data_IF_833307349488
#
_entry.id   IF_833307349488
#
_cell.length_a   1.000
_cell.length_b   1.000
_cell.length_c   1.000
_cell.angle_alpha   90.00
_cell.angle_beta   90.00
_cell.angle_gamma   90.00
#
_symmetry.space_group_name_H-M   'P 1'
#
loop_
_entity.id
_entity.type
_entity.pdbx_description
1 polymer ?
#
# COMPACT_ATOMS: atom_id res chain seq x y z
N UNK A 1 5.69 -1.02 -32.82
CA UNK A 1 5.99 0.09 -31.70
C UNK A 1 5.20 0.93 -32.48
N UNK A 2 4.26 1.81 -31.15
CA UNK A 2 2.63 2.43 -31.58
C UNK A 2 3.19 3.95 -31.50
N UNK A 3 4.05 4.95 -32.79
CA UNK A 3 4.45 6.00 -32.44
C UNK A 3 4.03 7.12 -31.66
N UNK A 4 2.45 7.15 -30.84
CA UNK A 4 2.25 8.05 -30.37
C UNK A 4 1.79 7.88 -28.80
N UNK A 5 2.59 7.61 -27.74
CA UNK A 5 3.17 7.50 -26.71
C UNK A 5 3.91 8.22 -25.88
N UNK A 6 4.48 8.95 -27.30
CA UNK A 6 5.91 10.14 -26.72
C UNK A 6 5.66 11.56 -25.94
N UNK A 7 4.48 11.64 -25.40
CA UNK A 7 3.70 12.63 -24.61
C UNK A 7 3.26 12.79 -23.59
N UNK A 8 3.31 11.15 -23.12
CA UNK A 8 2.68 11.25 -21.53
C UNK A 8 4.25 10.47 -20.51
N UNK A 9 4.35 11.08 -19.28
CA UNK A 9 5.75 10.06 -18.53
C UNK A 9 4.99 8.95 -17.92
N UNK A 10 3.84 8.82 -18.13
CA UNK A 10 3.12 7.71 -17.54
C UNK A 10 2.85 6.36 -18.42
N UNK A 11 2.92 5.74 -18.97
CA UNK A 11 2.44 4.46 -19.59
C UNK A 11 1.13 3.82 -18.26
N UNK A 12 0.53 2.89 -18.76
CA UNK A 12 -0.41 1.97 -18.10
C UNK A 12 0.26 0.64 -18.02
N UNK A 13 0.86 0.35 -18.69
CA UNK A 13 2.08 -0.99 -18.52
C UNK A 13 3.22 -0.37 -19.23
N UNK A 14 4.06 -1.01 -18.71
CA UNK A 14 5.51 -0.95 -19.33
C UNK A 14 6.21 -1.96 -19.79
N UNK A 15 7.42 -2.07 -20.67
CA UNK A 15 8.20 -3.23 -21.01
C UNK A 15 9.15 -3.10 -19.75
N UNK A 16 9.96 -4.03 -19.12
CA UNK A 16 10.86 -4.21 -18.10
C UNK A 16 11.79 -3.25 -18.56
N UNK A 17 12.31 -3.25 -19.93
CA UNK A 17 13.34 -2.16 -20.29
C UNK A 17 12.59 -0.70 -20.28
N UNK A 18 11.99 -0.14 -20.20
CA UNK A 18 11.06 0.80 -20.64
C UNK A 18 10.69 1.45 -18.97
N UNK A 19 10.58 0.41 -18.37
CA UNK A 19 10.41 0.72 -16.77
C UNK A 19 12.03 1.02 -16.18
N UNK A 20 12.99 0.09 -16.56
CA UNK A 20 14.32 0.71 -16.00
C UNK A 20 14.68 2.20 -16.30
N UNK A 21 14.93 2.26 -17.95
CA UNK A 21 14.83 3.50 -18.63
C UNK A 21 14.25 5.10 -18.18
N UNK A 22 13.42 4.74 -17.61
CA UNK A 22 12.59 5.81 -16.73
C UNK A 22 12.80 5.53 -15.60
N UNK A 23 12.98 4.96 -14.57
CA UNK A 23 13.30 4.57 -13.74
C UNK A 23 14.80 5.23 -13.19
N UNK A 24 15.70 5.03 -14.12
CA UNK A 24 16.99 5.84 -14.44
C UNK A 24 17.33 7.25 -15.13
N UNK A 25 15.97 7.66 -14.62
CA UNK A 25 16.08 9.46 -15.57
C UNK A 25 16.32 9.25 -16.73
N UNK A 26 16.48 8.33 -17.79
CA UNK A 26 17.27 8.55 -19.32
C UNK A 26 15.95 8.59 -19.92
N UNK A 27 14.81 9.41 -20.22
CA UNK A 27 14.00 9.05 -20.81
C UNK A 27 14.49 10.08 -22.14
N UNK A 28 15.40 10.88 -22.15
CA UNK A 28 15.62 11.86 -23.52
C UNK A 28 16.07 10.61 -24.32
N UNK A 29 16.90 10.12 -23.90
CA UNK A 29 17.33 8.87 -24.53
C UNK A 29 17.07 7.45 -24.51
N UNK A 30 15.44 7.35 -24.67
CA UNK A 30 14.61 6.36 -24.64
C UNK A 30 14.38 5.65 -26.10
N UNK A 31 14.94 6.36 -27.30
CA UNK A 31 14.92 5.94 -28.67
C UNK A 31 16.29 5.42 -28.62
N UNK A 32 17.18 5.91 -28.35
CA UNK A 32 18.41 5.40 -28.73
C UNK A 32 18.65 4.07 -27.52
N UNK A 33 18.53 3.69 -26.19
CA UNK A 33 18.84 3.08 -25.48
C UNK A 33 17.79 1.44 -26.53
N UNK A 34 16.35 1.92 -26.83
CA UNK A 34 15.79 0.79 -27.62
C UNK A 34 16.06 0.44 -28.76
N UNK A 35 16.70 1.48 -29.91
CA UNK A 35 17.29 1.01 -31.00
C UNK A 35 18.47 0.40 -30.75
N UNK A 36 19.77 0.38 -29.37
CA UNK A 36 20.99 -0.48 -29.29
C UNK A 36 20.38 -1.64 -28.56
N UNK A 37 19.31 -2.01 -27.94
CA UNK A 37 19.10 -3.03 -27.28
C UNK A 37 17.73 -3.52 -28.06
N UNK A 38 18.57 -4.47 -29.18
CA UNK A 38 17.64 -5.60 -30.14
C UNK A 38 17.27 -7.13 -29.13
N UNK A 39 18.49 -7.24 -28.92
CA UNK A 39 18.31 -9.03 -28.58
C UNK A 39 19.09 -9.15 -27.42
N UNK A 40 18.07 -9.62 -26.37
CA UNK A 40 18.43 -10.08 -24.95
C UNK A 40 18.55 -8.71 -23.99
N UNK A 41 17.95 -8.94 -22.77
CA UNK A 41 18.34 -8.21 -21.53
C UNK A 41 20.07 -7.71 -21.03
N UNK A 42 20.98 -8.21 -21.61
CA UNK A 42 22.11 -8.52 -21.51
C UNK A 42 22.52 -6.76 -22.95
N UNK A 43 22.54 -5.58 -21.74
CA UNK A 43 23.70 -4.28 -21.97
C UNK A 43 25.13 -5.45 -22.63
N UNK A 44 25.73 -5.32 -24.08
CA UNK A 44 26.70 -5.45 -24.10
C UNK A 44 27.44 -5.07 -23.25
N UNK A 45 28.66 -5.82 -22.85
CA UNK A 45 29.67 -5.60 -21.77
C UNK A 45 30.14 -3.59 -22.22
N UNK A 46 30.34 -3.76 -23.26
CA UNK A 46 31.01 -2.26 -23.56
C UNK A 46 29.88 -1.30 -23.68
N UNK A 47 28.57 -1.46 -23.56
CA UNK A 47 27.33 -0.47 -23.35
C UNK A 47 26.97 -0.43 -21.80
N UNK A 48 27.58 -1.41 -20.99
CA UNK A 48 27.34 -1.08 -19.80
C UNK A 48 28.18 0.01 -18.52
N UNK A 49 28.98 0.69 -19.92
CA UNK A 49 29.93 1.68 -19.13
C UNK A 49 28.91 2.53 -19.25
N UNK A 50 28.20 3.19 -20.62
CA UNK A 50 27.53 4.18 -20.17
C UNK A 50 26.55 4.33 -20.01
N UNK A 51 25.77 3.32 -19.25
CA UNK A 51 24.27 3.17 -18.41
C UNK A 51 24.28 2.08 -17.41
N UNK A 52 25.02 2.59 -16.26
CA UNK A 52 25.54 1.61 -15.01
C UNK A 52 24.17 1.35 -14.36
N UNK A 53 23.18 2.41 -14.10
CA UNK A 53 22.70 2.50 -13.25
C UNK A 53 21.15 1.85 -14.40
N UNK A 54 21.10 1.96 -15.40
CA UNK A 54 19.78 0.96 -15.93
C UNK A 54 19.89 -0.37 -15.92
N UNK A 55 21.23 -0.72 -15.94
CA UNK A 55 21.64 -2.23 -15.92
C UNK A 55 21.27 -3.01 -14.53
N UNK A 56 21.54 -1.88 -13.35
CA UNK A 56 21.06 -2.32 -12.36
C UNK A 56 19.58 -1.92 -11.60
N UNK A 57 19.02 -1.45 -12.56
CA UNK A 57 17.70 -1.31 -12.41
C UNK A 57 16.87 -2.34 -13.31
N UNK A 58 17.27 -3.02 -13.98
CA UNK A 58 16.91 -3.85 -14.99
C UNK A 58 16.89 -5.38 -13.88
N UNK A 59 18.30 -5.63 -14.00
CA UNK A 59 18.58 -6.57 -12.72
C UNK A 59 17.71 -6.77 -11.53
N UNK A 60 17.38 -5.81 -10.77
CA UNK A 60 16.37 -5.68 -9.82
C UNK A 60 15.05 -5.59 -10.36
N UNK A 61 14.39 -5.49 -11.50
CA UNK A 61 12.91 -5.65 -11.86
C UNK A 61 13.00 -7.29 -12.41
N UNK A 62 14.22 -7.64 -12.77
CA UNK A 62 13.88 -8.84 -13.20
C UNK A 62 14.08 -9.79 -11.89
N UNK A 63 14.86 -9.53 -10.52
CA UNK A 63 14.96 -9.90 -9.58
C UNK A 63 13.57 -10.00 -9.14
N UNK A 64 12.89 -9.30 -8.55
CA UNK A 64 11.45 -9.00 -7.94
C UNK A 64 10.49 -9.75 -9.02
N UNK A 65 10.63 -10.26 -10.29
CA UNK A 65 9.96 -11.02 -10.75
C UNK A 65 10.00 -12.40 -10.71
N UNK A 66 11.53 -12.93 -10.34
CA UNK A 66 12.05 -13.87 -10.29
C UNK A 66 11.21 -14.55 -8.25
N UNK A 67 11.27 -13.90 -7.82
CA UNK A 67 11.05 -14.02 -6.73
C UNK A 67 9.52 -13.92 -6.11
N UNK A 68 8.61 -13.42 -7.67
CA UNK A 68 7.04 -13.16 -7.36
C UNK A 68 7.18 -11.97 -6.95
N UNK A 69 7.69 -11.13 -6.36
CA UNK A 69 7.34 -9.62 -5.38
C UNK A 69 6.85 -8.87 -6.35
N UNK A 70 7.22 -8.56 -7.93
CA UNK A 70 6.66 -7.63 -8.66
C UNK A 70 5.90 -8.49 -9.67
N UNK A 71 4.05 -8.34 -9.50
CA UNK A 71 3.37 -9.14 -10.86
C UNK A 71 3.51 -8.81 -12.49
N UNK A 72 3.85 -10.03 -12.74
CA UNK A 72 4.36 -9.35 -14.81
C UNK A 72 3.26 -10.31 -15.65
N UNK A 73 3.24 -9.79 -16.49
CA UNK A 73 2.67 -10.81 -17.37
C UNK A 73 3.18 -10.32 -18.60
N UNK A 74 2.07 -10.04 -19.76
CA UNK A 74 1.89 -9.81 -21.44
C UNK A 74 0.63 -9.42 -21.88
N UNK A 75 1.28 -8.15 -22.82
CA UNK A 75 0.32 -7.00 -23.26
C UNK A 75 -1.01 -6.62 -22.50
N UNK A 76 -0.22 -6.09 -21.47
CA UNK A 76 -1.21 -5.61 -19.57
C UNK A 76 -2.05 -6.72 -18.97
N UNK A 77 -1.69 -7.72 -19.11
CA UNK A 77 -2.59 -8.61 -18.54
C UNK A 77 -1.60 -9.24 -17.67
N UNK A 78 -1.76 -9.21 -16.46
CA UNK A 78 -0.97 -9.96 -15.45
C UNK A 78 -0.93 -11.62 -15.17
N UNK A 79 0.14 -12.35 -15.57
CA UNK A 79 -0.10 -13.49 -15.52
C UNK A 79 0.71 -14.19 -14.04
N UNK A 80 2.03 -13.83 -14.04
CA UNK A 80 2.66 -14.73 -12.71
C UNK A 80 3.20 -15.49 -13.01
N UNK A 81 3.59 -16.50 -14.95
CA UNK A 81 4.07 -17.56 -15.49
C UNK A 81 5.70 -17.05 -15.41
N UNK A 82 6.46 -17.74 -14.64
CA UNK A 82 7.69 -17.90 -14.73
C UNK A 82 8.09 -17.88 -16.15
N UNK A 83 7.63 -18.63 -17.26
CA UNK A 83 7.84 -18.93 -18.39
C UNK A 83 8.26 -17.61 -19.44
N UNK A 84 7.21 -16.68 -19.13
CA UNK A 84 6.93 -15.77 -19.90
C UNK A 84 8.64 -14.43 -19.60
N UNK A 85 9.21 -15.04 -18.30
CA UNK A 85 10.45 -13.90 -17.69
C UNK A 85 11.58 -13.84 -19.07
N UNK A 86 11.40 -15.06 -20.21
CA UNK A 86 11.94 -15.08 -21.20
C UNK A 86 11.49 -14.58 -22.79
N UNK A 87 10.18 -13.96 -22.69
CA UNK A 87 9.33 -13.41 -23.35
C UNK A 87 9.73 -11.65 -23.81
N UNK A 88 9.74 -11.76 -25.12
CA UNK A 88 10.13 -10.13 -25.54
C UNK A 88 9.14 -9.20 -25.47
N UNK A 89 7.27 -9.61 -25.12
CA UNK A 89 6.46 -8.80 -24.95
C UNK A 89 6.45 -9.29 -23.38
N UNK A 90 7.28 -9.44 -22.72
CA UNK A 90 6.98 -8.95 -20.94
C UNK A 90 6.55 -7.96 -20.79
N UNK A 91 5.82 -7.45 -19.79
CA UNK A 91 4.76 -6.41 -19.52
C UNK A 91 4.55 -6.61 -18.02
N UNK A 92 4.87 -5.06 -16.71
CA UNK A 92 4.47 -4.78 -15.91
C UNK A 92 3.65 -3.50 -15.75
N UNK A 93 2.27 -4.02 -15.45
CA UNK A 93 1.76 -2.70 -14.95
C UNK A 93 2.12 -1.54 -14.11
N UNK A 94 1.50 -0.47 -14.32
CA UNK A 94 1.77 0.50 -14.05
C UNK A 94 1.73 0.53 -12.25
N UNK A 95 0.57 0.52 -11.96
CA UNK A 95 0.24 -0.17 -10.57
C UNK A 95 0.98 -1.39 -9.76
N UNK A 96 1.22 -2.15 -10.36
CA UNK A 96 2.27 -3.15 -9.61
C UNK A 96 3.26 -2.21 -9.48
N UNK A 97 4.13 -2.06 -10.34
CA UNK A 97 5.14 -1.37 -10.47
C UNK A 97 5.51 -0.33 -9.42
N UNK A 98 4.53 0.43 -9.34
CA UNK A 98 4.19 1.42 -8.02
C UNK A 98 4.09 1.08 -6.77
N UNK A 99 3.22 0.10 -6.95
CA UNK A 99 3.02 -0.76 -5.34
C UNK A 99 4.47 -1.33 -4.78
N UNK A 100 5.17 -1.92 -5.73
CA UNK A 100 6.23 -2.60 -5.40
C UNK A 100 7.73 -1.21 -5.11
N UNK A 101 7.76 -0.70 -6.11
CA UNK A 101 8.95 0.43 -5.60
C UNK A 101 8.41 1.18 -4.43
N UNK A 102 7.07 1.54 -3.97
CA UNK A 102 6.60 2.20 -3.05
C UNK A 102 7.03 1.49 -1.31
N UNK A 103 6.99 0.47 -1.81
CA UNK A 103 7.87 -1.04 -1.06
C UNK A 103 9.42 -1.09 -0.61
N UNK A 104 9.87 -1.33 -1.61
CA UNK A 104 11.18 -1.96 -1.72
C UNK A 104 12.33 -0.60 -1.69
N UNK A 105 11.32 0.60 -2.38
CA UNK A 105 12.46 1.16 -2.81
C UNK A 105 11.65 3.12 -2.36
N UNK A 106 11.65 2.85 -0.96
CA UNK A 106 10.87 3.50 -0.60
C UNK A 106 11.53 5.47 -0.19
N UNK A 107 12.57 5.63 -0.52
CA UNK A 107 13.58 6.74 -0.79
C UNK A 107 13.56 6.91 -2.31
N UNK A 108 13.32 6.05 -3.50
CA UNK A 108 13.37 6.35 -4.73
C UNK A 108 11.76 6.36 -5.12
N UNK A 109 11.31 7.44 -5.23
CA UNK A 109 10.15 7.58 -5.82
C UNK A 109 10.25 8.66 -7.64
N UNK A 110 10.20 7.84 -8.18
CA UNK A 110 10.59 8.06 -9.72
C UNK A 110 9.01 9.27 -10.34
N UNK A 111 9.69 9.62 -10.64
CA UNK A 111 7.98 10.98 -11.19
C UNK A 111 7.09 10.32 -12.63
N UNK A 112 7.37 9.54 -12.95
CA UNK A 112 6.66 8.07 -13.92
C UNK A 112 5.39 7.41 -12.86
N UNK A 113 5.89 7.25 -11.77
CA UNK A 113 5.09 6.39 -11.25
C UNK A 113 4.53 7.28 -9.91
N UNK A 114 4.95 8.47 -9.16
CA UNK A 114 4.28 9.30 -8.34
C UNK A 114 4.47 10.95 -8.83
N UNK A 115 3.17 10.74 -8.26
CA UNK A 115 3.10 12.64 -8.64
C UNK A 115 4.11 13.17 -7.42
N UNK A 116 3.90 14.87 -7.72
CA UNK A 116 4.88 15.44 -7.00
C UNK A 116 4.32 15.23 -5.40
N UNK A 117 3.25 15.22 -4.95
CA UNK A 117 2.84 15.17 -3.41
C UNK A 117 3.65 14.00 -2.81
N UNK A 118 3.20 12.98 -3.68
CA UNK A 118 3.59 11.31 -3.08
C UNK A 118 5.04 11.64 -3.50
N UNK A 119 5.52 11.76 -4.01
CA UNK A 119 7.65 12.31 -3.94
C UNK A 119 7.72 12.77 -2.84
N UNK A 120 7.40 14.26 -2.39
CA UNK A 120 7.47 15.03 -0.92
C UNK A 120 6.70 14.17 0.28
N UNK A 121 6.11 13.31 0.63
CA UNK A 121 5.83 12.83 1.54
C UNK A 121 6.93 11.21 1.86
N UNK A 122 7.75 11.55 2.76
CA UNK A 122 8.20 10.61 3.07
C UNK A 122 7.61 9.18 3.77
N UNK A 123 7.71 8.08 3.06
CA UNK A 123 7.27 6.73 3.31
C UNK A 123 7.31 6.58 4.46
N UNK A 124 8.59 6.66 5.05
CA UNK A 124 9.02 6.98 6.64
C UNK A 124 7.97 7.67 7.50
N UNK A 125 8.11 8.72 6.99
CA UNK A 125 6.74 9.55 7.98
C UNK A 125 5.26 9.14 7.91
N UNK A 126 4.77 8.76 7.27
CA UNK A 126 3.39 7.89 7.28
C UNK A 126 3.41 6.58 8.05
N UNK A 127 4.52 5.88 7.75
CA UNK A 127 5.03 4.79 8.72
C UNK A 127 5.07 5.02 10.11
N UNK A 128 5.74 5.86 10.11
CA UNK A 128 6.67 6.14 11.81
C UNK A 128 4.88 6.93 12.61
N UNK A 129 4.25 7.77 11.88
CA UNK A 129 2.76 7.80 12.52
C UNK A 129 1.74 6.77 12.47
N UNK A 130 2.12 5.85 11.34
CA UNK A 130 1.31 4.73 11.99
C UNK A 130 1.87 3.54 13.01
N UNK A 131 3.35 3.92 12.74
CA UNK A 131 4.21 3.04 14.41
C UNK A 131 4.14 3.71 15.24
N UNK A 132 3.82 4.74 15.56
CA UNK A 132 3.79 5.89 16.94
C UNK A 132 2.45 5.37 17.74
N UNK A 133 1.57 5.55 16.17
CA UNK A 133 -0.03 5.33 16.80
C UNK A 133 0.18 3.98 17.40
N UNK A 134 0.75 2.80 16.63
CA UNK A 134 0.43 1.57 16.84
C UNK A 134 1.11 1.48 18.31
N UNK A 135 2.63 1.68 18.27
CA UNK A 135 2.60 1.87 19.75
C UNK A 135 1.76 2.78 20.78
N UNK A 136 1.36 3.47 20.74
CA UNK A 136 0.33 3.84 22.04
C UNK A 136 -0.68 3.14 22.04
N UNK A 137 -1.01 3.05 21.15
CA UNK A 137 -2.25 1.72 21.33
C UNK A 137 -1.55 0.14 21.90
N UNK A 138 -0.75 -0.31 21.43
CA UNK A 138 0.16 -0.89 22.59
C UNK A 138 0.64 -0.69 24.20
N UNK A 139 1.11 0.46 24.05
CA UNK A 139 1.22 0.85 25.34
C UNK A 139 -0.16 0.99 26.61
N UNK A 140 -1.28 1.00 25.89
CA UNK A 140 -2.55 0.99 26.63
C UNK A 140 -3.14 -0.03 27.01
N UNK A 141 -2.38 -1.20 26.75
CA UNK A 141 -2.87 -2.38 27.12
C UNK A 141 -2.02 -3.28 28.38
N UNK A 142 -1.22 -2.25 29.11
CA UNK A 142 -0.56 -2.76 30.36
C UNK A 142 -1.67 -2.14 31.43
N UNK A 143 -2.55 -2.25 32.07
CA UNK A 143 -3.27 -2.19 33.58
C UNK A 143 -2.67 -3.54 34.66
N UNK A 144 -1.46 -3.77 35.38
CA UNK A 144 -1.60 -5.01 36.29
C UNK A 144 -2.92 -4.56 37.37
N UNK A 145 -3.73 -5.03 37.03
CA UNK A 145 -4.58 -5.00 38.58
C UNK A 145 -3.98 -5.94 39.39
N UNK A 146 -3.58 -4.78 40.43
CA UNK A 146 -3.53 -4.73 41.67
C UNK A 146 -3.88 -3.57 42.86
N UNK A 147 -4.64 -3.24 43.16
CA UNK A 147 -4.93 -2.62 44.48
C UNK A 147 -6.15 -2.46 45.01
N UNK A 148 -6.64 -3.18 46.36
CA UNK A 148 -7.69 -3.16 47.45
C UNK A 148 -8.15 -2.37 48.02
N UNK A 149 -8.99 -1.96 48.34
CA UNK A 149 -9.32 -1.17 48.41
C UNK A 149 -8.76 0.08 49.36
N UNK A 150 -9.77 1.38 48.79
CA UNK A 150 -9.70 2.52 49.90
C UNK A 150 -11.52 3.33 49.08
N UNK A 151 -12.81 3.57 49.73
CA UNK A 151 -13.74 4.59 49.63
C UNK A 151 -13.58 6.22 48.89
N UNK A 152 -13.85 5.94 47.98
CA UNK A 152 -15.18 6.84 48.20
C UNK A 152 -15.87 6.63 46.69
N UNK A 153 -17.22 7.29 46.35
CA UNK A 153 -18.22 7.08 45.52
C UNK A 153 -17.67 7.98 44.21
N UNK A 154 -18.79 7.85 43.57
CA UNK A 154 -19.22 8.13 41.77
C UNK A 154 -18.49 8.93 41.18
N UNK A 155 -16.60 8.81 41.35
CA UNK A 155 -15.53 9.24 40.61
C UNK A 155 -15.73 7.80 39.02
N UNK A 156 -15.24 6.40 39.47
CA UNK A 156 -14.77 5.56 38.44
C UNK A 156 -15.67 5.26 36.78
N UNK A 157 -17.27 5.19 37.54
CA UNK A 157 -18.61 5.14 36.21
C UNK A 157 -18.26 6.54 35.34
N UNK A 158 -17.99 7.87 35.42
CA UNK A 158 -18.03 8.87 34.84
C UNK A 158 -16.63 8.49 33.63
N UNK A 159 -15.18 7.92 34.79
CA UNK A 159 -14.03 8.29 33.68
C UNK A 159 -14.31 6.77 32.70
N UNK A 160 -15.27 5.90 33.19
CA UNK A 160 -15.20 4.69 32.21
C UNK A 160 -16.06 5.23 31.34
N UNK A 161 -17.28 5.92 30.99
CA UNK A 161 -17.87 6.18 30.40
C UNK A 161 -17.49 7.09 29.37
N UNK A 162 -16.70 8.17 29.34
CA UNK A 162 -15.88 9.34 28.97
C UNK A 162 -14.90 8.53 28.21
N UNK A 163 -13.93 6.97 28.66
CA UNK A 163 -13.31 5.72 27.64
C UNK A 163 -14.31 5.20 26.63
N UNK A 164 -15.10 5.23 27.06
CA UNK A 164 -16.19 4.08 25.78
C UNK A 164 -16.29 4.91 25.18
N UNK A 165 -16.77 6.41 25.92
CA UNK A 165 -17.42 7.57 24.05
C UNK A 165 -16.32 7.57 23.21
N UNK A 166 -14.85 7.51 23.69
CA UNK A 166 -14.15 7.99 23.16
C UNK A 166 -13.34 6.51 21.85
N UNK A 167 -13.56 5.50 22.59
CA UNK A 167 -13.37 4.35 21.86
C UNK A 167 -13.98 4.02 20.70
N UNK A 168 -15.45 4.15 21.03
CA UNK A 168 -17.23 4.14 20.06
C UNK A 168 -16.77 5.09 19.33
N UNK A 169 -16.24 6.26 19.17
CA UNK A 169 -15.68 7.55 18.49
C UNK A 169 -15.03 6.97 17.32
N UNK A 170 -13.73 6.59 18.20
CA UNK A 170 -12.36 5.79 17.27
C UNK A 170 -13.15 4.60 16.21
N UNK A 171 -13.77 3.76 16.78
CA UNK A 171 -14.15 2.72 15.93
C UNK A 171 -15.02 3.21 14.53
N UNK A 172 -16.13 4.05 15.06
CA UNK A 172 -16.88 4.50 13.67
C UNK A 172 -16.39 5.42 13.46
N UNK A 173 -15.25 6.51 13.15
CA UNK A 173 -14.13 6.86 12.24
C UNK A 173 -13.63 5.90 11.47
N UNK A 174 -13.06 4.85 11.98
CA UNK A 174 -12.50 3.94 11.85
C UNK A 174 -12.90 2.91 10.22
N UNK A 175 -14.50 2.74 11.25
CA UNK A 175 -15.44 2.05 10.03
C UNK A 175 -15.51 2.91 8.89
N UNK A 176 -16.04 4.40 9.03
CA UNK A 176 -16.23 5.43 7.73
C UNK A 176 -15.12 5.34 6.65
N UNK A 177 -13.53 5.51 7.26
CA UNK A 177 -13.04 5.50 6.85
C UNK A 177 -12.32 3.69 5.78
N UNK A 178 -13.04 2.92 6.56
CA UNK A 178 -12.65 1.75 5.81
C UNK A 178 -13.86 1.60 4.66
N UNK A 179 -14.98 1.76 4.89
CA UNK A 179 -15.94 1.84 3.80
C UNK A 179 -16.65 3.12 2.95
N UNK A 180 -15.51 3.93 2.98
CA UNK A 180 -15.51 5.17 2.85
C UNK A 180 -14.24 5.46 1.01
N UNK A 181 -14.48 6.47 0.83
CA UNK A 181 -13.75 6.65 -0.38
C UNK A 181 -13.15 8.43 -0.66
N UNK A 182 -11.94 8.56 -1.09
CA UNK A 182 -11.14 9.54 -1.58
C UNK A 182 -12.17 10.64 -1.87
N UNK A 183 -11.83 12.04 -2.05
CA UNK A 183 -12.55 12.93 -2.37
C UNK A 183 -12.30 13.27 -4.38
N UNK A 184 -11.30 12.24 -4.88
CA UNK A 184 -11.61 11.64 -6.47
C UNK A 184 -12.33 10.31 -6.58
N UNK A 185 -12.86 9.62 -5.74
CA UNK A 185 -13.54 8.59 -6.02
C UNK A 185 -12.85 7.38 -5.61
N UNK A 186 -12.14 7.24 -5.41
CA UNK A 186 -11.14 6.02 -4.80
C UNK A 186 -11.13 5.13 -3.39
N UNK A 187 -12.06 4.37 -3.16
CA UNK A 187 -11.70 3.56 -1.70
C UNK A 187 -10.08 3.13 -1.16
N UNK A 188 -10.48 3.47 -0.09
CA UNK A 188 -9.56 3.94 1.10
C UNK A 188 -9.46 2.05 1.34
N UNK A 189 -10.33 0.81 1.29
CA UNK A 189 -10.20 -0.23 1.71
C UNK A 189 -10.53 -1.19 0.38
N UNK A 190 -10.32 -2.47 0.54
CA UNK A 190 -10.68 -3.66 -0.27
C UNK A 190 -12.27 -3.86 0.08
N UNK A 191 -12.54 -3.16 1.67
CA UNK A 191 -14.11 -3.82 2.25
C UNK A 191 -15.06 -3.39 1.51
N UNK A 192 -16.45 -3.45 1.17
CA UNK A 192 -17.22 -2.72 0.68
C UNK A 192 -18.34 -2.69 1.51
N UNK A 193 -18.58 -3.19 2.30
CA UNK A 193 -19.96 -3.70 3.62
C UNK A 193 -19.22 -4.17 5.12
N UNK A 194 -19.91 -3.14 5.63
CA UNK A 194 -19.95 -3.50 7.21
C UNK A 194 -19.79 -5.08 7.27
N UNK A 195 -20.74 -5.92 6.76
CA UNK A 195 -20.32 -7.27 7.03
C UNK A 195 -19.07 -7.71 6.74
N UNK A 196 -18.09 -7.78 5.50
CA UNK A 196 -17.11 -7.88 4.98
C UNK A 196 -15.64 -7.80 5.88
N UNK A 197 -16.30 -6.45 6.63
CA UNK A 197 -15.61 -6.05 8.00
C UNK A 197 -15.79 -6.77 9.09
N UNK A 198 -16.94 -7.57 9.71
CA UNK A 198 -17.29 -8.38 10.75
C UNK A 198 -16.54 -9.44 9.67
N UNK A 199 -16.78 -10.26 8.96
CA UNK A 199 -16.28 -11.66 8.70
C UNK A 199 -15.05 -11.26 8.60
N UNK A 200 -13.79 -10.43 8.25
CA UNK A 200 -12.94 -10.34 8.49
C UNK A 200 -12.09 -10.52 9.56
N UNK A 201 -12.92 -9.75 10.74
CA UNK A 201 -12.79 -9.43 11.69
C UNK A 201 -12.54 -11.22 12.91
N UNK A 202 -13.87 -11.36 12.72
CA UNK A 202 -14.20 -13.30 12.74
C UNK A 202 -13.06 -13.80 12.20
N UNK A 203 -12.65 -13.62 11.03
CA UNK A 203 -11.69 -15.31 10.67
C UNK A 203 -10.31 -15.13 11.08
N UNK A 204 -9.96 -13.88 11.52
CA UNK A 204 -8.44 -13.24 12.00
C UNK A 204 -8.48 -13.27 13.31
N UNK A 205 -9.57 -13.35 14.51
CA UNK A 205 -9.54 -13.04 15.39
C UNK A 205 -10.44 -13.85 16.56
N UNK A 206 -10.88 -14.77 15.57
CA UNK A 206 -11.92 -15.80 16.53
C UNK A 206 -11.31 -16.42 17.30
N UNK A 207 -12.17 -16.23 18.69
CA UNK A 207 -11.98 -17.31 20.10
C UNK A 207 -11.50 -15.94 21.37
N UNK A 208 -11.78 -14.88 20.76
CA UNK A 208 -11.32 -13.68 21.67
C UNK A 208 -12.67 -13.27 22.16
N UNK A 209 -12.14 -13.25 23.66
CA UNK A 209 -13.65 -12.01 24.11
C UNK A 209 -14.03 -11.03 23.07
N UNK A 210 -15.17 -10.97 23.42
CA UNK A 210 -15.91 -9.96 22.69
C UNK A 210 -15.82 -9.72 20.83
N UNK A 211 -15.26 -10.95 20.98
CA UNK A 211 -15.40 -10.98 18.86
C UNK A 211 -16.03 -11.89 18.89
N UNK A 212 -17.57 -11.63 18.67
CA UNK A 212 -18.96 -12.60 18.24
C UNK A 212 -19.25 -11.78 17.20
N UNK A 213 -19.64 -12.24 16.69
CA UNK A 213 -20.72 -11.36 15.36
C UNK A 213 -21.69 -10.90 15.76
N UNK A 214 -22.17 -11.27 16.82
CA UNK A 214 -23.35 -10.51 17.68
C UNK A 214 -22.94 -9.26 18.17
N UNK A 215 -21.54 -9.38 18.70
CA UNK A 215 -20.84 -8.10 19.89
C UNK A 215 -20.33 -7.40 18.86
N UNK A 216 -19.84 -7.61 17.66
CA UNK A 216 -19.45 -6.38 16.43
C UNK A 216 -20.61 -5.92 15.86
N UNK A 217 -21.69 -6.75 15.85
CA UNK A 217 -23.15 -5.85 15.00
C UNK A 217 -23.21 -4.46 16.22
N UNK A 218 -23.27 -5.12 17.49
CA UNK A 218 -23.63 -4.17 18.45
C UNK A 218 -23.03 -3.15 18.44
N UNK A 219 -21.47 -3.17 18.54
CA UNK A 219 -20.89 -2.36 19.28
C UNK A 219 -20.52 -1.18 17.56
N UNK A 220 -20.62 -1.79 16.68
CA UNK A 220 -20.33 -1.20 15.27
C UNK A 220 -21.76 -0.14 14.96
N UNK A 221 -22.99 -0.76 15.28
CA UNK A 221 -23.70 -0.13 15.08
C UNK A 221 -24.04 1.49 16.38
N UNK A 222 -23.62 0.72 17.39
CA UNK A 222 -23.89 1.73 18.62
C UNK A 222 -22.34 2.79 18.07
N UNK A 223 -21.05 2.69 17.62
CA UNK A 223 -20.27 3.18 17.33
C UNK A 223 -20.96 4.52 15.88
N UNK A 224 -21.39 4.04 14.89
CA UNK A 224 -21.98 4.58 14.13
C UNK A 224 -22.94 5.62 14.42
N UNK A 225 -24.00 4.94 15.51
CA UNK A 225 -25.11 5.94 16.01
C UNK A 225 -23.99 6.88 16.46
N UNK A 226 -23.14 6.73 17.68
CA UNK A 226 -22.31 7.80 18.52
C UNK A 226 -21.48 8.47 17.55
N UNK A 227 -21.03 8.53 16.39
CA UNK A 227 -20.10 9.26 15.95
C UNK A 227 -21.13 10.03 14.72
N UNK A 228 -22.41 9.53 14.61
CA UNK A 228 -23.53 10.54 14.18
C UNK A 228 -24.29 11.59 14.88
N UNK A 229 -24.17 11.33 16.06
CA UNK A 229 -25.17 12.14 17.02
C UNK A 229 -24.24 13.44 17.34
N UNK A 230 -22.88 13.62 17.57
CA UNK A 230 -21.86 14.71 18.08
C UNK A 230 -22.12 15.88 16.01
N UNK A 231 -22.59 16.89 16.38
CA UNK A 231 -22.64 18.02 15.80
C UNK A 231 -21.64 18.58 14.92
#
# INVERSE_FOLDING_TARGET
MNPHFQRYNSKVYYSPLEAAIRWSGLLEQEAEILSKTTSRLSLIEDQVQDWPTLNLNVERLFDAMRHQELPFGKSGITLCDSTLLMNSELTIRHIDLKRWMAAAYPAHKPSFLFDETERQLPTCLACQMCQSLFRQCQSADFIPEDRKQSSIGDKPARLAGRAETTYLNIIGALLTLLLGHSPGGNRYSAFNTLESVIQALIAHHSGRPGITERTLWAKFAEAKRQLNAEP
#
